data_IF_208276777246
#
_entry.id   IF_208276777246
#
_cell.length_a   1.000
_cell.length_b   1.000
_cell.length_c   1.000
_cell.angle_alpha   90.00
_cell.angle_beta   90.00
_cell.angle_gamma   90.00
#
_symmetry.space_group_name_H-M   'P 1'
#
loop_
_entity.id
_entity.type
_entity.pdbx_description
1 polymer ?
#
# COMPACT_ATOMS: atom_id res chain seq x y z
N UNK A 1 14.47 -32.60 6.94
CA UNK A 1 15.44 -31.19 7.21
C UNK A 1 15.43 -30.32 5.49
N UNK A 2 15.32 -30.91 4.44
CA UNK A 2 15.19 -30.18 2.77
C UNK A 2 14.30 -29.34 2.76
N UNK A 3 13.21 -29.41 3.49
CA UNK A 3 12.14 -28.19 3.31
C UNK A 3 12.13 -26.79 4.10
N UNK A 4 13.05 -26.52 4.69
CA UNK A 4 13.34 -25.59 5.95
C UNK A 4 14.52 -25.04 5.14
N UNK A 5 15.33 -25.94 4.51
CA UNK A 5 16.26 -24.84 3.75
C UNK A 5 15.58 -24.61 2.42
N UNK A 6 14.99 -25.15 1.27
CA UNK A 6 14.37 -24.36 0.08
C UNK A 6 13.33 -23.27 0.59
N UNK A 7 12.53 -23.90 1.50
CA UNK A 7 11.78 -22.56 2.60
C UNK A 7 12.37 -20.99 2.74
N UNK A 8 13.71 -21.10 3.51
CA UNK A 8 14.67 -20.30 3.81
C UNK A 8 15.07 -19.84 2.14
N UNK A 9 15.52 -20.06 1.41
CA UNK A 9 16.35 -19.65 0.09
C UNK A 9 15.14 -18.98 -1.07
N UNK A 10 13.97 -19.67 -0.83
CA UNK A 10 12.87 -18.65 -1.16
C UNK A 10 12.36 -17.49 -0.90
N UNK A 11 12.39 -17.17 0.72
CA UNK A 11 12.75 -16.28 1.52
C UNK A 11 13.38 -15.28 1.19
N UNK A 12 14.52 -16.00 1.32
CA UNK A 12 15.74 -14.91 0.67
C UNK A 12 15.74 -13.76 -0.60
N UNK A 13 15.78 -15.30 -1.74
CA UNK A 13 15.31 -14.19 -2.79
C UNK A 13 13.84 -13.49 -3.29
N UNK A 14 12.98 -14.06 -2.35
CA UNK A 14 11.84 -12.71 -2.34
C UNK A 14 12.12 -11.49 -1.85
N UNK A 15 13.15 -11.59 -0.53
CA UNK A 15 13.49 -10.58 0.26
C UNK A 15 14.57 -9.68 -0.39
N UNK A 16 15.38 -10.40 -1.79
CA UNK A 16 16.76 -9.41 -1.66
C UNK A 16 16.48 -9.49 -3.27
N UNK A 17 14.60 -9.94 -4.30
CA UNK A 17 14.48 -8.95 -5.05
C UNK A 17 13.38 -8.09 -4.95
N UNK A 18 12.73 -7.93 -3.37
CA UNK A 18 12.04 -6.68 -3.17
C UNK A 18 13.08 -5.42 -2.90
N UNK A 19 14.22 -5.92 -2.11
CA UNK A 19 14.93 -5.01 -1.99
C UNK A 19 15.60 -4.70 -3.29
N UNK A 20 16.29 -4.77 -3.95
CA UNK A 20 16.29 -4.40 -5.65
C UNK A 20 15.02 -3.70 -6.41
N UNK A 21 13.75 -3.77 -6.04
CA UNK A 21 12.94 -3.46 -6.14
C UNK A 21 12.81 -1.50 -5.47
N UNK A 22 13.20 -1.70 -4.82
CA UNK A 22 13.12 -0.58 -3.50
C UNK A 22 14.55 0.31 -4.08
N UNK A 23 15.35 -0.16 -3.76
CA UNK A 23 16.44 0.39 -4.41
C UNK A 23 16.32 1.21 -5.87
N UNK A 24 15.75 0.05 -6.95
CA UNK A 24 15.67 0.61 -8.15
C UNK A 24 14.88 1.74 -8.12
N UNK A 25 13.69 1.67 -7.75
CA UNK A 25 12.69 2.88 -7.73
C UNK A 25 13.32 4.40 -6.89
N UNK A 26 13.81 3.77 -5.82
CA UNK A 26 14.53 5.24 -5.23
C UNK A 26 15.50 5.84 -6.26
N UNK A 27 16.26 5.55 -6.29
CA UNK A 27 17.55 5.56 -7.36
C UNK A 27 16.65 6.53 -9.10
N UNK A 28 16.24 5.46 -9.49
CA UNK A 28 15.44 6.76 -10.75
C UNK A 28 14.69 7.87 -10.02
N UNK A 29 13.97 7.69 -9.22
CA UNK A 29 13.47 8.76 -8.89
C UNK A 29 14.35 10.19 -8.59
N UNK A 30 15.62 9.45 -7.73
CA UNK A 30 16.62 10.63 -7.18
C UNK A 30 17.29 11.22 -8.95
N UNK A 31 17.30 10.08 -10.14
CA UNK A 31 18.16 10.35 -10.95
C UNK A 31 17.51 11.27 -11.67
N UNK A 32 15.90 11.01 -11.79
CA UNK A 32 15.05 11.83 -12.21
C UNK A 32 15.02 13.39 -11.89
N UNK A 33 14.79 13.52 -10.70
CA UNK A 33 14.78 14.96 -9.85
C UNK A 33 15.87 15.59 -10.13
N UNK A 34 17.42 14.78 -9.68
CA UNK A 34 18.53 15.59 -10.53
C UNK A 34 18.97 16.11 -12.01
N UNK A 35 18.26 14.86 -12.69
CA UNK A 35 18.57 14.92 -14.20
C UNK A 35 17.40 16.45 -14.43
N UNK A 36 16.13 16.56 -14.37
CA UNK A 36 15.43 17.52 -14.30
C UNK A 36 16.10 18.89 -13.74
N UNK A 37 16.87 19.01 -12.45
CA UNK A 37 17.47 20.10 -11.89
C UNK A 37 18.62 20.63 -13.05
N UNK A 38 19.46 19.58 -13.00
CA UNK A 38 20.47 19.83 -14.06
C UNK A 38 19.98 20.74 -15.55
N UNK A 39 18.71 20.46 -16.24
CA UNK A 39 18.52 20.56 -17.27
C UNK A 39 17.63 22.02 -16.78
N UNK A 40 17.01 22.38 -15.98
CA UNK A 40 16.47 23.64 -15.44
C UNK A 40 18.14 24.75 -15.14
N UNK A 41 18.68 24.14 -14.80
CA UNK A 41 20.11 25.26 -14.65
C UNK A 41 20.69 25.36 -16.07
N UNK A 42 20.21 24.69 -16.78
CA UNK A 42 20.88 25.18 -18.46
C UNK A 42 20.04 25.83 -18.98
N UNK A 43 18.63 25.69 -18.61
CA UNK A 43 17.78 26.19 -19.63
C UNK A 43 17.60 27.58 -18.65
N UNK A 44 17.35 28.05 -17.37
CA UNK A 44 17.28 29.56 -17.17
C UNK A 44 18.32 30.24 -17.41
N UNK A 45 19.90 29.63 -18.47
CA UNK A 45 21.05 29.99 -18.88
C UNK A 45 21.77 30.96 -17.41
N UNK A 46 21.92 30.21 -16.37
CA UNK A 46 22.46 30.14 -15.39
C UNK A 46 24.07 29.50 -15.59
N UNK A 47 23.83 28.01 -16.21
CA UNK A 47 25.33 27.42 -16.70
C UNK A 47 25.93 28.10 -17.91
N UNK A 48 25.21 28.51 -18.83
CA UNK A 48 25.15 28.54 -20.10
C UNK A 48 26.19 30.47 -20.93
N UNK A 49 26.03 31.13 -19.03
CA UNK A 49 26.50 32.77 -19.65
C UNK A 49 27.96 32.81 -19.23
N UNK A 50 28.89 32.30 -19.86
CA UNK A 50 30.29 32.93 -19.45
C UNK A 50 30.17 34.25 -18.36
N UNK A 51 30.17 34.04 -17.14
CA UNK A 51 30.82 35.09 -15.92
C UNK A 51 32.04 35.20 -15.79
N UNK A 52 32.69 36.21 -15.44
CA UNK A 52 34.00 36.41 -14.74
C UNK A 52 33.92 35.49 -13.35
N UNK A 53 35.20 35.04 -13.41
CA UNK A 53 35.75 34.16 -11.91
C UNK A 53 34.99 34.95 -10.56
N UNK A 54 33.36 35.17 -9.95
CA UNK A 54 32.59 35.88 -8.88
C UNK A 54 32.39 34.94 -7.99
N UNK A 55 32.33 35.45 -7.34
CA UNK A 55 32.14 33.94 -5.91
C UNK A 55 30.75 33.51 -6.16
N UNK A 56 29.98 33.95 -6.97
CA UNK A 56 28.49 33.81 -7.39
C UNK A 56 28.78 32.31 -8.10
N UNK A 57 29.91 32.29 -9.19
CA UNK A 57 30.19 31.55 -10.26
C UNK A 57 30.90 29.82 -9.50
N UNK A 58 31.62 30.40 -8.70
CA UNK A 58 32.27 29.20 -7.77
C UNK A 58 30.99 28.30 -6.80
N UNK A 59 30.42 29.29 -6.71
CA UNK A 59 29.19 28.26 -6.38
C UNK A 59 28.24 27.90 -7.07
N UNK A 60 28.15 28.33 -8.52
CA UNK A 60 27.29 27.57 -9.23
C UNK A 60 28.17 26.64 -9.69
N UNK A 61 28.94 26.37 -10.11
CA UNK A 61 29.76 25.15 -10.54
C UNK A 61 30.03 24.28 -8.73
N UNK A 62 30.05 24.55 -7.54
CA UNK A 62 30.00 23.79 -6.52
C UNK A 62 28.49 23.38 -6.12
N UNK A 63 27.68 23.57 -6.49
CA UNK A 63 26.18 23.19 -6.86
C UNK A 63 25.84 22.20 -7.80
N UNK A 64 26.25 22.93 -9.26
CA UNK A 64 26.16 21.85 -10.63
C UNK A 64 26.79 20.67 -9.95
N UNK A 65 28.49 20.28 -9.94
CA UNK A 65 29.18 19.38 -9.28
C UNK A 65 28.42 18.07 -8.07
N UNK A 66 27.90 18.82 -7.48
CA UNK A 66 27.01 17.78 -6.54
C UNK A 66 26.17 17.38 -6.87
N UNK A 67 25.23 18.13 -7.47
CA UNK A 67 23.92 17.36 -8.56
C UNK A 67 24.77 16.50 -9.38
N UNK A 68 25.65 17.02 -9.81
CA UNK A 68 25.65 15.95 -11.43
C UNK A 68 26.45 14.72 -10.77
N UNK A 69 26.82 14.47 -9.41
CA UNK A 69 27.46 13.16 -8.54
C UNK A 69 26.27 12.70 -7.70
N UNK A 70 25.43 13.42 -7.45
CA UNK A 70 24.42 12.70 -7.05
C UNK A 70 23.61 12.14 -7.98
N UNK A 71 23.27 12.92 -9.45
CA UNK A 71 23.16 11.89 -10.63
C UNK A 71 23.70 11.14 -11.45
N UNK A 72 24.94 11.35 -11.20
CA UNK A 72 26.01 10.17 -11.63
C UNK A 72 25.71 8.66 -10.86
N UNK A 73 25.64 9.09 -9.25
CA UNK A 73 25.55 7.87 -8.10
C UNK A 73 24.19 7.21 -8.72
N UNK A 74 23.49 7.83 -8.65
CA UNK A 74 21.57 7.43 -8.98
C UNK A 74 21.45 6.95 -10.00
N UNK A 75 21.94 7.59 -11.01
CA UNK A 75 21.68 6.85 -12.35
C UNK A 75 22.62 5.58 -12.70
N UNK A 76 23.73 5.73 -12.12
CA UNK A 76 24.62 4.29 -11.94
C UNK A 76 24.13 2.97 -11.33
N UNK A 77 23.69 3.37 -10.16
CA UNK A 77 23.30 2.19 -9.48
C UNK A 77 21.96 2.03 -9.50
N UNK A 78 21.03 2.96 -9.80
CA UNK A 78 20.00 2.90 -10.80
C UNK A 78 19.82 1.37 -11.96
N UNK A 79 20.53 1.85 -12.58
CA UNK A 79 20.90 0.84 -14.15
C UNK A 79 21.47 0.24 -13.77
N UNK A 80 22.52 -0.34 -12.94
CA UNK A 80 23.12 -1.64 -12.78
C UNK A 80 22.18 -2.53 -12.16
N UNK A 81 21.55 -2.11 -11.35
CA UNK A 81 20.42 -2.75 -10.35
C UNK A 81 18.71 -2.70 -11.30
N UNK A 82 18.69 -2.20 -11.84
CA UNK A 82 17.65 -2.66 -12.68
C UNK A 82 18.13 -3.66 -13.91
N UNK A 83 19.30 -3.68 -14.20
CA UNK A 83 19.76 -4.31 -15.52
C UNK A 83 20.26 -5.97 -14.50
N UNK A 84 20.43 -6.07 -13.47
CA UNK A 84 20.38 -7.45 -12.61
C UNK A 84 19.20 -7.63 -12.27
N UNK A 85 18.49 -7.01 -12.24
CA UNK A 85 16.93 -7.67 -11.47
C UNK A 85 15.95 -7.97 -12.82
N UNK A 86 16.06 -7.15 -13.77
CA UNK A 86 15.65 -7.45 -15.43
C UNK A 86 15.98 -8.41 -16.29
N UNK A 87 17.47 -8.64 -16.00
CA UNK A 87 18.37 -9.82 -16.50
C UNK A 87 17.27 -10.58 -17.59
N UNK A 88 16.33 -11.19 -17.33
CA UNK A 88 15.73 -12.28 -18.28
C UNK A 88 14.95 -11.51 -19.30
N UNK A 89 14.98 -10.24 -19.39
CA UNK A 89 14.12 -9.34 -20.19
C UNK A 89 15.25 -9.27 -21.60
N UNK A 90 15.28 -9.76 -22.39
CA UNK A 90 15.74 -9.76 -23.73
C UNK A 90 15.97 -8.59 -24.10
N UNK A 91 14.98 -7.47 -24.18
CA UNK A 91 14.27 -6.75 -24.78
C UNK A 91 15.14 -5.45 -24.29
N UNK A 92 15.50 -5.40 -23.29
CA UNK A 92 16.22 -4.34 -21.88
C UNK A 92 17.54 -4.18 -22.72
N UNK A 93 18.51 -5.30 -23.24
CA UNK A 93 19.58 -4.78 -24.03
C UNK A 93 19.95 -4.09 -25.14
N UNK A 94 19.38 -4.10 -25.93
CA UNK A 94 19.07 -2.83 -27.34
C UNK A 94 18.22 -1.73 -26.57
N UNK A 95 16.97 -1.69 -26.08
CA UNK A 95 17.13 -0.20 -24.70
C UNK A 95 18.19 0.17 -24.47
N UNK A 96 19.07 -0.35 -23.57
CA UNK A 96 20.56 -0.07 -23.22
C UNK A 96 21.29 0.87 -24.35
N UNK A 97 21.41 0.22 -24.75
CA UNK A 97 22.67 0.84 -25.83
C UNK A 97 21.75 1.61 -26.47
N UNK A 98 20.75 1.39 -27.23
CA UNK A 98 20.54 2.52 -28.21
C UNK A 98 20.18 4.08 -27.41
N UNK A 99 19.38 3.91 -26.04
CA UNK A 99 19.42 4.54 -25.15
C UNK A 99 21.20 5.32 -24.31
N UNK A 100 21.89 4.60 -24.33
CA UNK A 100 23.57 5.00 -23.62
C UNK A 100 24.11 5.55 -25.06
N UNK A 101 23.48 5.08 -26.32
CA UNK A 101 24.35 6.15 -27.24
C UNK A 101 23.50 7.19 -27.72
N UNK A 102 22.26 7.06 -27.36
CA UNK A 102 21.91 8.45 -28.20
C UNK A 102 22.21 9.63 -26.64
N UNK A 103 22.25 9.05 -25.44
CA UNK A 103 22.69 9.85 -24.81
C UNK A 103 23.83 10.94 -24.76
N UNK A 104 24.94 9.57 -25.07
CA UNK A 104 26.24 9.99 -25.07
C UNK A 104 27.06 11.28 -26.13
N UNK A 105 26.32 10.91 -27.34
CA UNK A 105 26.02 12.23 -28.58
C UNK A 105 25.30 13.21 -28.32
N UNK A 106 23.96 13.10 -28.02
CA UNK A 106 22.72 13.69 -27.60
C UNK A 106 22.91 14.94 -27.19
N UNK A 107 23.28 14.57 -25.30
CA UNK A 107 23.94 15.36 -24.60
C UNK A 107 24.98 16.69 -24.75
N UNK A 108 25.91 16.36 -25.33
CA UNK A 108 26.82 17.38 -25.85
C UNK A 108 26.66 18.23 -26.90
N UNK A 109 25.98 17.52 -28.01
CA UNK A 109 25.00 18.31 -29.39
C UNK A 109 23.59 19.39 -28.48
N UNK A 110 23.43 19.05 -27.73
CA UNK A 110 21.96 19.52 -27.22
C UNK A 110 22.77 20.94 -26.54
N UNK A 111 23.83 20.61 -25.60
CA UNK A 111 24.64 21.92 -24.87
C UNK A 111 24.45 22.67 -26.01
N UNK A 112 26.11 22.40 -26.96
CA UNK A 112 26.42 23.32 -27.77
C UNK A 112 25.27 23.95 -28.91
N UNK A 113 24.25 23.53 -28.86
CA UNK A 113 23.02 23.84 -29.26
C UNK A 113 22.78 25.36 -28.92
N UNK A 114 22.54 24.89 -27.32
CA UNK A 114 22.15 26.07 -26.37
C UNK A 114 23.06 27.15 -26.35
N UNK A 115 24.40 26.54 -26.18
CA UNK A 115 25.50 27.70 -26.17
C UNK A 115 25.77 28.20 -27.14
N UNK A 116 24.81 28.60 -28.65
CA UNK A 116 25.17 28.72 -29.56
C UNK A 116 26.59 29.07 -30.35
N UNK A 117 27.19 28.23 -30.30
CA UNK A 117 28.60 28.07 -30.39
C UNK A 117 29.94 28.83 -29.35
N UNK A 118 29.64 29.31 -28.72
CA UNK A 118 30.06 30.61 -27.23
C UNK A 118 31.10 29.26 -26.49
N UNK A 119 31.93 29.34 -26.02
CA UNK A 119 32.96 28.48 -25.51
C UNK A 119 32.76 27.70 -24.08
N UNK A 120 32.82 26.43 -23.49
CA UNK A 120 32.15 25.74 -22.43
C UNK A 120 32.49 26.49 -21.03
N UNK A 121 32.35 26.48 -20.22
CA UNK A 121 32.49 26.42 -19.15
C UNK A 121 32.42 25.37 -17.79
N UNK A 122 33.28 25.14 -16.93
CA UNK A 122 33.84 24.11 -16.18
C UNK A 122 32.29 23.48 -15.64
N UNK A 123 31.90 24.22 -15.68
CA UNK A 123 30.07 23.95 -15.08
C UNK A 123 30.00 23.03 -15.86
N UNK A 124 29.27 23.87 -17.62
CA UNK A 124 28.99 22.87 -18.49
C UNK A 124 30.16 21.37 -18.96
N UNK A 125 31.27 21.32 -18.58
CA UNK A 125 31.86 20.38 -18.81
C UNK A 125 31.73 19.12 -17.80
N UNK A 126 31.47 19.94 -16.45
CA UNK A 126 31.47 18.89 -15.62
C UNK A 126 29.98 18.01 -15.87
N UNK A 127 28.87 18.82 -16.10
CA UNK A 127 27.71 18.26 -16.40
C UNK A 127 27.54 17.41 -17.51
N UNK A 128 28.43 17.55 -18.80
CA UNK A 128 28.28 16.61 -20.14
C UNK A 128 29.59 15.19 -19.58
N UNK A 129 30.21 15.72 -18.62
CA UNK A 129 30.96 14.57 -18.51
C UNK A 129 30.23 13.60 -17.56
N UNK A 130 29.14 14.05 -16.59
CA UNK A 130 28.34 13.33 -15.25
C UNK A 130 27.46 12.53 -16.64
N UNK A 131 26.84 13.31 -17.81
CA UNK A 131 26.03 12.30 -18.34
C UNK A 131 26.53 11.28 -19.52
N UNK A 132 28.24 11.71 -20.09
CA UNK A 132 28.73 10.43 -20.70
C UNK A 132 29.09 9.17 -19.79
N UNK A 133 29.33 9.69 -18.58
CA UNK A 133 29.90 8.53 -17.76
C UNK A 133 28.72 7.47 -17.57
N UNK A 134 27.42 7.94 -17.17
CA UNK A 134 26.28 7.65 -16.93
C UNK A 134 26.13 6.66 -18.58
N UNK A 135 25.86 7.33 -19.85
CA UNK A 135 26.34 6.58 -21.01
C UNK A 135 26.36 5.47 -21.19
N UNK A 136 28.28 5.64 -20.94
CA UNK A 136 29.09 4.67 -21.00
C UNK A 136 28.50 3.20 -20.63
N UNK A 137 28.38 3.58 -18.84
CA UNK A 137 27.49 2.22 -18.09
C UNK A 137 26.20 1.88 -18.39
N UNK A 138 25.17 2.54 -19.30
CA UNK A 138 24.42 2.17 -19.92
C UNK A 138 25.24 1.09 -21.40
N UNK A 139 25.32 1.89 -22.12
CA UNK A 139 25.94 1.15 -23.43
C UNK A 139 26.66 0.31 -23.04
N UNK A 140 27.63 -0.28 -22.17
CA UNK A 140 28.41 -1.13 -21.57
C UNK A 140 27.89 -2.24 -21.01
N UNK A 141 26.16 -1.65 -20.21
CA UNK A 141 25.54 -2.88 -19.66
C UNK A 141 24.65 -3.37 -20.96
N UNK A 142 24.16 -2.79 -21.71
CA UNK A 142 22.80 -3.16 -22.94
C UNK A 142 24.23 -3.71 -23.85
N UNK A 143 25.19 -3.69 -24.24
CA UNK A 143 26.32 -4.42 -25.16
C UNK A 143 26.30 -6.24 -24.68
N UNK A 144 26.78 -6.28 -23.25
CA UNK A 144 27.07 -7.12 -22.53
C UNK A 144 25.74 -8.00 -22.72
N UNK A 145 24.73 -7.39 -22.45
CA UNK A 145 23.60 -8.43 -22.03
C UNK A 145 22.33 -8.64 -23.85
N UNK A 146 22.95 -7.82 -24.97
CA UNK A 146 22.61 -8.01 -26.21
C UNK A 146 23.30 -9.40 -26.54
N UNK A 147 25.02 -8.95 -26.36
CA UNK A 147 25.75 -10.84 -26.38
C UNK A 147 24.84 -11.76 -26.07
N UNK A 148 24.78 -11.45 -24.62
CA UNK A 148 24.43 -12.63 -24.11
C UNK A 148 22.95 -13.36 -24.36
N UNK A 149 22.24 -12.30 -25.09
CA UNK A 149 20.67 -13.15 -25.61
C UNK A 149 20.94 -13.50 -26.94
N UNK A 150 22.07 -12.62 -27.76
CA UNK A 150 22.29 -13.18 -28.86
C UNK A 150 22.89 -14.89 -29.03
N UNK A 151 23.78 -15.49 -27.74
CA UNK A 151 24.42 -16.48 -27.26
C UNK A 151 23.27 -17.45 -27.13
N UNK A 152 22.37 -16.98 -25.83
CA UNK A 152 21.41 -17.85 -25.70
C UNK A 152 20.19 -18.44 -26.98
N UNK A 153 19.95 -17.24 -27.57
CA UNK A 153 19.23 -17.72 -29.04
C UNK A 153 19.66 -18.33 -30.19
N UNK A 154 21.00 -18.23 -29.73
CA UNK A 154 21.85 -19.21 -31.03
C UNK A 154 21.65 -20.41 -30.30
N UNK A 155 21.81 -20.47 -29.46
CA UNK A 155 21.73 -22.00 -28.45
C UNK A 155 21.02 -22.38 -28.04
N UNK A 156 19.82 -22.04 -27.92
CA UNK A 156 18.13 -22.56 -27.24
C UNK A 156 17.15 -21.38 -28.50
N UNK A 157 16.52 -22.37 -29.24
CA UNK A 157 15.62 -22.46 -29.86
C UNK A 157 14.37 -22.17 -29.05
N UNK A 158 13.45 -21.16 -28.85
CA UNK A 158 12.13 -22.21 -28.15
C UNK A 158 10.88 -22.19 -28.56
N UNK A 159 10.05 -23.18 -28.27
CA UNK A 159 9.01 -23.74 -29.13
C UNK A 159 7.58 -22.70 -28.77
N UNK A 160 7.33 -22.11 -29.39
CA UNK A 160 5.89 -21.09 -29.44
C UNK A 160 4.40 -22.00 -28.97
N UNK A 161 4.64 -22.30 -27.71
CA UNK A 161 2.84 -22.50 -27.84
C UNK A 161 1.56 -22.01 -25.99
N UNK A 162 0.88 -21.63 -26.56
CA UNK A 162 -0.46 -21.44 -25.48
C UNK A 162 -0.85 -20.38 -24.31
N UNK A 163 -1.47 -19.89 -24.00
CA UNK A 163 -3.06 -20.30 -23.82
C UNK A 163 -4.19 -19.29 -23.55
N UNK A 164 -5.33 -19.57 -24.20
CA UNK A 164 -6.56 -18.40 -24.00
C UNK A 164 -6.96 -19.27 -22.63
N UNK A 165 -8.33 -18.35 -21.96
CA UNK A 165 -9.38 -18.90 -20.95
C UNK A 165 -9.36 -18.22 -19.55
N UNK A 166 -10.61 -17.34 -19.43
CA UNK A 166 -10.90 -17.39 -17.80
C UNK A 166 -12.31 -17.23 -18.72
N UNK A 167 -12.92 -18.12 -17.69
CA UNK A 167 -14.55 -18.71 -17.88
C UNK A 167 -15.22 -17.52 -16.15
N UNK A 168 -16.49 -17.17 -16.39
CA UNK A 168 -17.55 -16.34 -15.48
C UNK A 168 -17.97 -17.43 -14.72
N UNK A 169 -18.48 -16.37 -13.53
CA UNK A 169 -19.08 -16.97 -12.85
C UNK A 169 -20.40 -16.23 -12.03
N UNK A 170 -21.52 -16.56 -12.24
CA UNK A 170 -22.99 -16.11 -11.74
C UNK A 170 -23.45 -16.11 -10.11
N UNK A 171 -23.97 -15.03 -10.10
CA UNK A 171 -23.99 -15.74 -8.26
C UNK A 171 -25.85 -14.76 -8.12
N UNK A 172 -26.54 -15.81 -7.49
CA UNK A 172 -28.29 -15.50 -7.16
C UNK A 172 -27.94 -15.35 -5.74
N UNK A 173 -29.24 -14.04 -5.57
CA UNK A 173 -29.52 -13.77 -3.86
C UNK A 173 -31.08 -14.14 -3.39
N UNK A 174 -31.41 -14.52 -2.84
CA UNK A 174 -32.68 -14.89 -2.16
C UNK A 174 -33.26 -13.79 -1.29
N UNK A 175 -34.38 -12.98 -1.23
CA UNK A 175 -35.35 -11.54 -0.65
C UNK A 175 -36.13 -11.99 0.42
N UNK A 176 -36.34 -11.40 1.36
CA UNK A 176 -37.33 -11.40 2.34
C UNK A 176 -37.48 -10.54 3.59
N UNK A 177 -38.34 -10.31 3.66
CA UNK A 177 -39.14 -9.30 4.21
C UNK A 177 -38.45 -8.99 5.82
N UNK A 178 -37.63 -7.82 6.31
CA UNK A 178 -36.98 -7.61 7.58
C UNK A 178 -38.04 -6.69 8.55
N UNK A 179 -38.34 -6.59 9.80
CA UNK A 179 -39.29 -6.03 10.59
C UNK A 179 -38.33 -4.71 11.12
N UNK A 180 -39.17 -3.57 11.14
CA UNK A 180 -38.18 -2.42 11.20
C UNK A 180 -37.97 -1.67 12.33
N UNK A 181 -37.37 -2.57 13.34
CA UNK A 181 -36.35 -1.91 14.27
C UNK A 181 -35.15 -1.64 14.50
N UNK A 182 -34.87 -0.29 14.11
CA UNK A 182 -33.40 -0.32 14.19
C UNK A 182 -32.56 -0.47 15.70
N UNK A 183 -32.39 -1.62 14.97
CA UNK A 183 -30.84 -2.14 16.55
C UNK A 183 -30.08 -1.01 17.03
N UNK A 184 -29.74 -0.93 17.97
CA UNK A 184 -28.65 0.10 18.71
C UNK A 184 -27.35 -0.72 19.08
N UNK A 185 -25.77 0.10 18.68
CA UNK A 185 -25.09 -0.43 18.57
C UNK A 185 -24.47 -1.85 19.82
N UNK A 186 -25.15 -1.20 20.95
CA UNK A 186 -25.04 -2.72 21.94
C UNK A 186 -26.19 -3.02 22.46
N UNK A 187 -27.34 -3.43 21.27
CA UNK A 187 -28.53 -4.41 21.11
C UNK A 187 -28.16 -5.48 21.69
N UNK A 188 -28.84 -6.25 22.48
CA UNK A 188 -28.84 -7.48 22.67
C UNK A 188 -29.65 -8.26 21.19
N UNK A 189 -28.68 -9.45 20.99
CA UNK A 189 -29.08 -10.73 19.35
C UNK A 189 -30.48 -10.76 19.24
N UNK A 190 -31.40 -10.59 19.77
CA UNK A 190 -32.42 -11.37 19.97
C UNK A 190 -33.37 -9.63 19.45
N UNK A 191 -32.89 -8.18 19.42
CA UNK A 191 -33.64 -7.47 18.97
C UNK A 191 -32.86 -6.88 17.40
N UNK A 192 -32.34 -7.99 17.38
CA UNK A 192 -30.94 -7.75 15.33
C UNK A 192 -32.52 -8.56 14.01
N UNK A 193 -32.44 -8.02 13.34
CA UNK A 193 -33.13 -8.56 12.01
C UNK A 193 -33.06 -9.90 11.39
N UNK A 194 -32.08 -10.65 11.75
CA UNK A 194 -31.59 -12.08 12.37
C UNK A 194 -32.23 -12.77 12.76
N UNK A 195 -32.87 -12.37 13.87
CA UNK A 195 -33.63 -13.00 15.34
C UNK A 195 -35.07 -13.43 14.71
N UNK A 196 -35.45 -14.52 14.31
CA UNK A 196 -37.41 -14.72 14.24
C UNK A 196 -37.50 -15.03 15.28
N UNK A 197 -38.79 -15.10 15.38
CA UNK A 197 -39.40 -15.75 16.46
C UNK A 197 -39.78 -16.54 17.29
N UNK A 198 -39.34 -17.60 15.98
CA UNK A 198 -39.36 -19.53 16.03
C UNK A 198 -37.91 -19.29 16.83
N UNK A 199 -36.81 -18.63 16.59
CA UNK A 199 -35.49 -18.73 17.28
C UNK A 199 -35.45 -18.44 18.32
N UNK A 200 -36.26 -17.64 18.74
CA UNK A 200 -36.07 -17.22 20.40
C UNK A 200 -37.05 -18.02 21.47
N UNK A 201 -37.81 -18.83 21.06
CA UNK A 201 -38.86 -19.71 21.44
C UNK A 201 -37.83 -20.83 22.34
N UNK A 202 -36.92 -21.03 21.08
CA UNK A 202 -35.91 -22.32 21.10
C UNK A 202 -34.26 -22.08 21.75
N UNK A 203 -33.95 -20.44 21.86
CA UNK A 203 -32.55 -20.36 22.14
C UNK A 203 -32.57 -20.08 23.74
N UNK A 204 -31.56 -21.12 24.14
CA UNK A 204 -31.23 -20.89 25.87
C UNK A 204 -30.30 -19.89 26.12
N UNK A 205 -30.08 -18.79 25.33
CA UNK A 205 -29.48 -17.78 25.73
C UNK A 205 -30.24 -16.31 25.92
N UNK A 206 -31.57 -16.13 25.16
CA UNK A 206 -32.52 -15.80 25.31
C UNK A 206 -33.36 -15.79 26.43
N UNK A 207 -33.41 -16.95 26.72
CA UNK A 207 -33.90 -17.75 28.45
C UNK A 207 -33.07 -16.47 29.47
N UNK A 208 -32.00 -16.68 28.92
CA UNK A 208 -31.40 -16.27 30.41
C UNK A 208 -30.76 -14.91 30.03
N UNK A 209 -31.53 -14.02 28.79
CA UNK A 209 -31.17 -12.89 28.89
C UNK A 209 -29.58 -12.08 28.81
N UNK A 210 -28.77 -12.87 28.49
CA UNK A 210 -27.28 -12.41 27.87
C UNK A 210 -27.05 -12.27 26.36
N UNK A 211 -25.80 -11.82 26.19
CA UNK A 211 -25.60 -11.66 24.71
C UNK A 211 -25.14 -13.63 23.71
N UNK A 212 -25.55 -13.35 23.22
CA UNK A 212 -24.65 -14.91 22.46
C UNK A 212 -22.89 -15.51 22.70
N UNK A 213 -22.60 -13.90 21.98
CA UNK A 213 -20.88 -13.60 21.93
C UNK A 213 -20.27 -13.68 23.92
N UNK A 214 -21.03 -13.44 24.60
CA UNK A 214 -20.30 -13.41 25.37
C UNK A 214 -20.68 -14.89 26.35
N UNK A 215 -21.80 -15.72 26.35
CA UNK A 215 -21.78 -17.27 26.45
C UNK A 215 -21.04 -18.08 25.30
N UNK A 216 -20.85 -17.58 24.65
CA UNK A 216 -20.24 -18.82 23.09
C UNK A 216 -21.41 -19.13 22.95
N UNK A 217 -22.48 -19.19 22.73
CA UNK A 217 -23.66 -20.01 22.32
C UNK A 217 -24.02 -19.31 21.45
N UNK A 218 -25.16 -19.88 20.66
CA UNK A 218 -25.82 -18.82 19.80
C UNK A 218 -26.72 -19.55 18.48
N UNK A 219 -27.49 -19.17 17.96
CA UNK A 219 -28.55 -20.09 16.76
C UNK A 219 -27.54 -20.25 15.42
N UNK A 220 -26.43 -19.46 15.35
CA UNK A 220 -25.80 -19.75 14.49
C UNK A 220 -23.63 -20.62 14.74
N UNK A 221 -23.70 -20.72 15.43
CA UNK A 221 -22.19 -21.15 16.06
C UNK A 221 -22.36 -22.78 16.76
N UNK A 222 -23.74 -22.89 17.63
CA UNK A 222 -24.17 -24.33 18.21
C UNK A 222 -24.98 -25.05 17.16
N UNK A 223 -24.35 -26.08 16.91
CA UNK A 223 -24.47 -27.32 16.19
C UNK A 223 -26.42 -27.74 17.02
N UNK A 224 -26.01 -27.96 17.89
CA UNK A 224 -27.22 -28.81 18.50
C UNK A 224 -28.93 -27.54 18.11
N UNK A 225 -28.48 -26.53 18.16
CA UNK A 225 -29.32 -25.31 17.95
C UNK A 225 -29.93 -24.96 16.68
N UNK A 226 -28.17 -25.19 15.75
CA UNK A 226 -28.76 -25.60 14.16
C UNK A 226 -29.66 -26.51 13.45
N UNK A 227 -29.15 -27.83 13.96
CA UNK A 227 -29.85 -29.10 13.70
C UNK A 227 -31.04 -29.05 14.11
N UNK A 228 -31.56 -28.16 15.52
CA UNK A 228 -32.87 -28.08 16.09
C UNK A 228 -33.98 -27.10 14.96
N UNK A 229 -32.82 -26.20 14.34
CA UNK A 229 -33.66 -25.37 13.50
C UNK A 229 -34.02 -25.79 12.61
N UNK A 230 -32.75 -26.33 11.43
CA UNK A 230 -32.84 -27.00 10.53
C UNK A 230 -33.57 -28.25 10.22
N UNK A 231 -33.69 -29.38 10.68
CA UNK A 231 -34.68 -30.44 11.85
C UNK A 231 -36.04 -30.34 11.51
N UNK A 232 -36.17 -29.37 12.01
CA UNK A 232 -37.87 -28.74 12.89
C UNK A 232 -37.44 -29.56 13.97
N UNK A 233 -36.88 -30.13 14.82
CA UNK A 233 -37.12 -31.55 15.79
C UNK A 233 -35.79 -32.74 15.17
N UNK A 234 -35.60 -33.19 16.10
CA UNK A 234 -34.32 -33.65 15.69
C UNK A 234 -33.71 -34.97 14.63
N UNK A 235 -32.38 -35.36 13.73
CA UNK A 235 -32.31 -36.34 12.75
C UNK A 235 -31.44 -37.37 13.50
N UNK A 236 -31.72 -38.73 14.39
CA UNK A 236 -31.03 -39.62 14.72
C UNK A 236 -30.84 -40.57 13.08
N UNK A 237 -29.63 -41.15 12.90
CA UNK A 237 -29.47 -42.14 11.66
C UNK A 237 -28.26 -43.03 12.63
N UNK A 238 -29.65 -43.96 12.70
CA UNK A 238 -29.31 -45.65 13.10
C UNK A 238 -29.58 -46.40 11.94
N UNK A 239 -29.47 -47.22 11.48
CA UNK A 239 -29.86 -48.81 10.41
C UNK A 239 -30.31 -48.07 9.13
N UNK A 240 -30.16 -47.35 8.20
CA UNK A 240 -30.78 -47.15 6.68
C UNK A 240 -31.79 -46.61 6.59
N UNK A 241 -33.01 -46.38 7.75
CA UNK A 241 -34.66 -45.71 7.24
C UNK A 241 -34.44 -44.74 8.43
N UNK A 242 -34.62 -43.49 7.54
CA UNK A 242 -34.86 -42.29 7.76
C UNK A 242 -36.21 -42.07 8.53
N UNK A 243 -36.18 -42.44 10.33
CA UNK A 243 -37.21 -41.91 10.82
C UNK A 243 -37.42 -40.60 11.46
N UNK A 244 -38.29 -39.64 11.59
CA UNK A 244 -38.43 -38.21 12.06
C UNK A 244 -38.92 -39.23 13.27
N UNK A 245 -38.34 -39.17 14.70
CA UNK A 245 -38.89 -38.87 15.63
C UNK A 245 -39.23 -37.38 16.96
N UNK A 246 -39.88 -37.18 16.89
CA UNK A 246 -40.20 -36.17 17.75
C UNK A 246 -39.52 -35.94 19.14
N UNK A 247 -39.12 -34.90 19.61
CA UNK A 247 -37.80 -34.70 20.89
C UNK A 247 -38.93 -34.65 21.88
N UNK A 248 -40.44 -34.86 21.80
CA UNK A 248 -41.69 -35.54 22.73
C UNK A 248 -41.43 -36.90 23.00
N UNK A 249 -40.90 -37.96 22.88
CA UNK A 249 -40.71 -39.34 22.49
C UNK A 249 -39.29 -39.98 23.28
N UNK A 250 -38.34 -39.39 23.68
CA UNK A 250 -37.71 -39.66 24.66
C UNK A 250 -38.06 -39.14 26.02
N UNK A 251 -38.03 -40.25 26.89
CA UNK A 251 -37.63 -40.66 27.89
C UNK A 251 -36.39 -39.29 28.71
N UNK A 252 -36.68 -38.83 29.64
CA UNK A 252 -36.20 -37.96 30.11
C UNK A 252 -34.41 -37.84 30.26
N UNK A 253 -34.38 -38.69 31.01
CA UNK A 253 -32.86 -38.98 30.92
C UNK A 253 -32.08 -39.45 29.91
N UNK A 254 -32.93 -40.31 28.72
CA UNK A 254 -31.88 -40.63 27.58
C UNK A 254 -31.82 -39.30 26.92
N UNK A 255 -32.49 -38.47 26.75
CA UNK A 255 -32.63 -37.30 26.02
C UNK A 255 -31.46 -36.02 26.75
N UNK A 256 -31.36 -36.44 28.11
CA UNK A 256 -29.89 -35.22 28.52
C UNK A 256 -28.60 -35.94 28.12
N UNK A 257 -28.15 -36.74 28.51
CA UNK A 257 -27.32 -37.87 28.15
C UNK A 257 -27.04 -37.78 26.76
N UNK A 258 -27.63 -38.05 25.87
CA UNK A 258 -27.28 -37.82 24.32
C UNK A 258 -27.21 -36.60 24.21
N UNK A 259 -27.77 -35.40 24.86
CA UNK A 259 -27.47 -33.91 24.06
C UNK A 259 -25.77 -33.88 25.36
N UNK A 260 -25.82 -33.93 26.65
CA UNK A 260 -24.39 -33.81 26.63
C UNK A 260 -23.07 -34.64 25.87
N UNK A 261 -23.70 -35.80 25.35
CA UNK A 261 -22.36 -36.42 24.53
C UNK A 261 -22.18 -36.47 23.16
N UNK A 262 -23.37 -35.64 22.66
CA UNK A 262 -22.97 -34.82 21.34
C UNK A 262 -22.36 -33.21 21.80
N UNK A 263 -22.62 -32.59 22.42
CA UNK A 263 -22.11 -31.40 23.09
C UNK A 263 -20.87 -31.23 23.05
N UNK A 264 -20.37 -32.50 23.61
CA UNK A 264 -18.86 -32.55 23.73
C UNK A 264 -18.02 -33.01 22.73
N UNK A 265 -18.71 -33.68 21.66
CA UNK A 265 -17.90 -34.47 20.34
C UNK A 265 -17.96 -32.81 19.18
N UNK A 266 -18.88 -31.94 19.34
CA UNK A 266 -18.68 -31.15 17.91
C UNK A 266 -17.73 -29.80 18.75
N UNK A 267 -16.63 -29.43 18.37
CA UNK A 267 -16.55 -28.47 18.19
C UNK A 267 -16.81 -26.86 17.90
N UNK A 268 -17.23 -26.08 18.76
CA UNK A 268 -18.18 -25.15 18.42
C UNK A 268 -17.41 -24.13 17.65
N UNK A 269 -18.28 -23.97 16.27
CA UNK A 269 -17.62 -22.65 15.06
C UNK A 269 -17.51 -21.46 16.10
N UNK A 270 -16.15 -20.74 15.50
CA UNK A 270 -15.81 -19.44 16.21
C UNK A 270 -16.78 -18.47 15.80
N UNK A 271 -16.54 -17.43 16.59
CA UNK A 271 -17.92 -16.89 16.29
C UNK A 271 -17.84 -15.64 15.61
N UNK A 272 -16.59 -15.60 15.18
CA UNK A 272 -16.39 -14.96 14.48
C UNK A 272 -16.58 -15.00 13.26
N UNK A 273 -17.33 -16.35 12.40
CA UNK A 273 -18.02 -16.51 11.57
C UNK A 273 -19.52 -16.47 11.46
N UNK A 274 -19.83 -15.93 12.62
CA UNK A 274 -21.04 -15.81 12.57
C UNK A 274 -21.96 -14.42 12.12
N UNK A 275 -22.77 -14.51 11.42
CA UNK A 275 -23.19 -13.47 11.02
C UNK A 275 -23.89 -12.37 11.51
N UNK A 276 -24.77 -12.75 12.70
CA UNK A 276 -25.21 -12.04 13.89
C UNK A 276 -24.19 -10.68 14.82
N UNK A 277 -22.63 -11.64 15.01
CA UNK A 277 -21.87 -11.11 15.64
C UNK A 277 -21.16 -9.85 14.53
N UNK A 278 -20.96 -10.36 13.40
CA UNK A 278 -20.16 -9.24 12.31
C UNK A 278 -21.43 -8.30 12.31
N UNK A 279 -22.91 -8.37 12.06
CA UNK A 279 -23.54 -7.24 12.11
C UNK A 279 -23.48 -6.59 13.09
N UNK A 280 -23.26 -7.31 14.19
CA UNK A 280 -23.13 -6.19 15.83
C UNK A 280 -21.97 -5.50 15.57
N UNK A 281 -20.56 -5.64 15.58
CA UNK A 281 -19.63 -5.07 15.29
C UNK A 281 -19.66 -4.23 13.84
N UNK A 282 -20.28 -4.13 12.74
CA UNK A 282 -21.01 -3.38 11.70
C UNK A 282 -21.85 -2.21 12.91
N UNK A 283 -22.63 -2.86 13.55
CA UNK A 283 -23.30 -1.46 14.96
C UNK A 283 -22.65 -0.47 15.21
N UNK A 284 -21.49 -1.51 16.15
CA UNK A 284 -20.72 -0.47 16.51
C UNK A 284 -19.69 -0.08 15.82
N UNK A 285 -19.25 0.00 15.01
CA UNK A 285 -18.75 0.76 13.62
C UNK A 285 -19.32 2.19 13.28
N UNK A 286 -20.60 1.96 13.11
CA UNK A 286 -21.50 2.68 12.67
C UNK A 286 -21.70 3.90 13.53
N UNK A 287 -21.62 3.49 15.10
CA UNK A 287 -21.99 4.45 16.38
C UNK A 287 -20.54 5.10 16.32
N UNK A 288 -19.10 4.58 16.38
CA UNK A 288 -18.14 5.19 16.43
C UNK A 288 -17.42 6.13 15.18
N UNK A 289 -17.76 5.45 14.21
CA UNK A 289 -17.65 6.30 13.23
C UNK A 289 -17.80 8.00 13.09
N UNK A 290 -18.87 8.70 13.65
CA UNK A 290 -19.05 9.79 13.38
C UNK A 290 -18.35 10.75 14.25
N UNK A 291 -18.13 10.16 15.95
CA UNK A 291 -17.00 10.16 16.81
C UNK A 291 -16.07 10.84 16.44
N UNK A 292 -15.42 9.69 15.77
CA UNK A 292 -14.08 10.14 15.16
C UNK A 292 -13.96 11.60 13.56
N UNK A 293 -14.67 11.53 13.09
CA UNK A 293 -15.10 12.90 12.49
C UNK A 293 -15.62 13.77 13.55
N UNK A 294 -15.92 13.82 14.45
CA UNK A 294 -15.50 14.95 15.45
C UNK A 294 -14.76 15.57 16.46
N UNK A 295 -14.16 14.47 16.68
CA UNK A 295 -12.98 13.90 17.54
C UNK A 295 -11.35 15.29 16.74
N UNK A 296 -11.50 14.56 15.49
CA UNK A 296 -9.98 15.42 14.79
C UNK A 296 -10.15 16.50 14.30
N UNK A 297 -11.27 17.34 14.41
CA UNK A 297 -11.92 18.85 14.27
C UNK A 297 -10.88 19.43 15.87
N UNK A 298 -11.72 18.88 16.87
CA UNK A 298 -11.19 19.46 18.58
C UNK A 298 -9.74 18.87 18.19
N UNK A 299 -9.54 18.01 17.98
CA UNK A 299 -7.99 17.42 18.29
C UNK A 299 -6.91 18.67 17.68
N UNK A 300 -7.30 18.65 16.44
CA UNK A 300 -6.77 20.07 16.05
C UNK A 300 -6.45 21.83 16.60
N UNK A 301 -8.08 21.86 16.62
CA UNK A 301 -8.25 22.86 17.74
C UNK A 301 -7.27 23.49 19.16
N UNK A 302 -7.23 21.95 19.82
CA UNK A 302 -5.86 22.17 20.84
C UNK A 302 -4.82 22.00 20.59
N UNK A 303 -4.10 21.15 19.47
CA UNK A 303 -2.63 21.35 18.71
C UNK A 303 -2.53 22.46 17.12
N UNK A 304 -3.32 23.57 17.70
CA UNK A 304 -2.73 24.50 16.84
C UNK A 304 -1.89 25.11 17.07
N UNK A 305 -1.50 25.27 18.19
CA UNK A 305 -0.04 26.23 18.39
C UNK A 305 0.80 25.21 18.29
N UNK A 306 0.83 24.24 19.25
CA UNK A 306 2.54 22.98 18.34
C UNK A 306 2.78 22.71 17.07
N UNK A 307 1.43 22.59 16.57
CA UNK A 307 1.24 22.59 14.91
C UNK A 307 1.77 23.77 14.01
N UNK A 308 1.79 25.14 14.28
CA UNK A 308 2.16 26.28 13.98
C UNK A 308 3.30 26.48 14.37
N UNK A 309 4.05 26.24 15.31
CA UNK A 309 5.17 25.86 15.32
C UNK A 309 6.44 25.20 14.86
N UNK A 310 6.14 23.39 14.50
CA UNK A 310 6.35 22.86 13.75
C UNK A 310 6.18 23.06 11.97
N UNK A 311 5.15 23.70 11.94
CA UNK A 311 5.38 24.46 10.65
C UNK A 311 6.32 25.62 10.36
N UNK A 312 6.25 26.76 10.91
CA UNK A 312 7.42 27.23 10.38
C UNK A 312 8.56 26.38 10.63
N UNK A 313 8.81 25.90 11.43
CA UNK A 313 10.38 25.21 11.68
C UNK A 313 10.26 24.44 10.41
N UNK A 314 9.80 23.93 9.97
CA UNK A 314 9.69 23.20 8.51
C UNK A 314 10.14 24.10 7.11
N UNK A 315 9.09 25.43 7.27
CA UNK A 315 9.31 26.46 6.34
C UNK A 315 10.52 27.05 6.57
N UNK A 316 11.43 27.27 7.81
CA UNK A 316 12.40 27.91 7.33
C UNK A 316 13.50 26.89 6.98
N UNK A 317 13.44 25.76 7.19
CA UNK A 317 14.60 24.73 6.88
C UNK A 317 14.38 24.48 5.42
N UNK A 318 13.34 24.16 5.24
CA UNK A 318 13.21 24.37 3.61
C UNK A 318 13.61 25.55 2.87
N UNK A 319 13.15 26.42 3.43
CA UNK A 319 14.11 27.68 3.27
C UNK A 319 15.78 27.61 2.80
N UNK A 320 16.17 27.28 4.06
CA UNK A 320 17.77 27.24 4.20
C UNK A 320 18.31 25.62 3.25
N UNK A 321 17.44 24.82 2.80
CA UNK A 321 17.65 23.59 2.23
C UNK A 321 17.86 24.62 0.50
N UNK A 322 16.66 25.33 0.63
CA UNK A 322 16.32 26.13 -1.29
C UNK A 322 17.86 26.93 -1.14
N UNK A 323 18.16 27.64 -0.35
CA UNK A 323 19.03 28.85 -0.41
C UNK A 323 20.74 27.30 -0.62
N UNK A 324 20.78 26.50 -0.20
CA UNK A 324 22.17 25.99 -0.03
C UNK A 324 22.09 24.89 -1.42
N UNK A 325 20.43 24.97 -2.54
CA UNK A 325 20.47 24.39 -3.53
C UNK A 325 20.17 25.56 -4.94
N UNK A 326 19.31 26.39 -4.54
CA UNK A 326 19.55 27.37 -5.51
C UNK A 326 20.68 27.85 -6.48
N UNK A 327 19.96 28.26 -7.62
CA UNK A 327 21.90 28.52 -8.36
C UNK A 327 21.80 30.45 -8.67
N UNK A 328 20.66 30.97 -7.94
CA UNK A 328 20.97 32.37 -7.69
C UNK A 328 20.08 33.01 -6.43
N UNK A 329 20.51 33.13 -5.45
CA UNK A 329 20.08 33.32 -4.10
C UNK A 329 19.14 34.31 -3.99
N UNK A 330 19.38 35.25 -5.22
CA UNK A 330 18.91 36.80 -4.98
C UNK A 330 17.84 37.23 -5.76
N UNK A 331 17.79 36.40 -6.57
CA UNK A 331 16.63 36.52 -7.97
C UNK A 331 15.41 35.36 -7.63
N UNK A 332 15.42 34.72 -6.19
CA UNK A 332 14.40 33.92 -6.40
C UNK A 332 12.92 34.44 -6.51
N UNK A 333 12.00 34.29 -7.59
CA UNK A 333 10.15 34.59 -6.72
C UNK A 333 9.86 33.78 -5.91
N UNK A 334 10.27 32.95 -5.08
CA UNK A 334 9.81 32.09 -3.86
C UNK A 334 10.89 33.01 -2.45
N UNK A 335 9.64 33.45 -2.01
CA UNK A 335 10.13 33.47 -0.58
C UNK A 335 9.52 32.42 0.34
N UNK A 336 10.47 32.32 1.42
CA UNK A 336 9.92 30.88 2.29
C UNK A 336 8.51 31.99 3.15
N UNK A 337 9.13 33.32 3.28
CA UNK A 337 7.63 34.33 4.18
C UNK A 337 6.46 34.10 3.91
N UNK A 338 6.58 33.94 1.98
CA UNK A 338 5.15 33.59 1.66
C UNK A 338 4.49 32.52 2.34
N UNK A 339 4.78 31.51 2.57
CA UNK A 339 4.66 29.90 3.01
C UNK A 339 4.49 30.56 4.55
N UNK A 340 4.60 31.50 5.37
CA UNK A 340 3.92 31.64 6.03
C UNK A 340 2.83 31.94 6.59
N UNK A 341 1.95 32.81 5.48
CA UNK A 341 0.76 33.16 5.32
C UNK A 341 -0.21 31.82 5.61
N UNK A 342 -1.31 33.04 6.59
CA UNK A 342 -2.66 31.78 7.00
C UNK A 342 -3.12 30.78 6.10
N UNK A 343 -3.48 31.02 4.59
CA UNK A 343 -3.52 30.52 3.40
C UNK A 343 -2.93 29.50 3.25
N UNK A 344 -1.62 29.19 3.01
CA UNK A 344 -1.00 27.42 2.73
C UNK A 344 -1.20 26.93 3.95
N UNK A 345 -1.18 27.35 5.50
CA UNK A 345 -0.64 26.82 6.59
C UNK A 345 -2.11 26.15 6.78
N UNK A 346 -3.11 27.07 6.89
CA UNK A 346 -5.06 26.32 6.41
C UNK A 346 -4.32 25.13 5.66
N UNK A 347 -3.93 25.46 4.33
CA UNK A 347 -4.18 24.02 3.44
C UNK A 347 -3.49 23.16 3.53
N UNK A 348 -2.16 22.90 4.49
CA UNK A 348 -1.67 21.74 4.88
C UNK A 348 -2.13 20.83 5.74
N UNK A 349 -2.88 22.36 6.74
CA UNK A 349 -3.55 21.71 8.03
C UNK A 349 -4.85 20.67 7.72
N UNK A 350 -5.27 21.17 6.63
CA UNK A 350 -6.52 20.46 6.15
C UNK A 350 -5.97 19.22 5.60
N UNK A 351 -4.89 18.80 4.13
CA UNK A 351 -4.54 17.95 4.25
C UNK A 351 -4.45 16.96 5.25
N UNK A 352 -2.81 17.60 5.99
CA UNK A 352 -2.86 16.53 7.24
C UNK A 352 -4.15 15.89 8.29
N UNK A 353 -5.42 16.82 8.48
CA UNK A 353 -6.43 16.57 9.39
C UNK A 353 -7.29 15.45 8.39
N UNK A 354 -7.35 15.38 6.81
CA UNK A 354 -7.92 14.63 5.81
C UNK A 354 -7.08 13.10 5.95
N UNK A 355 -5.74 13.10 6.12
CA UNK A 355 -5.12 11.91 6.39
C UNK A 355 -5.24 11.42 7.49
N UNK A 356 -4.82 12.37 8.41
CA UNK A 356 -5.69 12.07 10.19
C UNK A 356 -6.49 10.75 10.12
N UNK A 357 -7.69 11.56 9.77
CA UNK A 357 -9.45 11.17 9.45
C UNK A 357 -9.05 9.95 8.69
N UNK A 358 -8.36 9.49 7.50
CA UNK A 358 -8.37 8.59 7.01
C UNK A 358 -7.83 7.14 7.77
N UNK A 359 -6.49 7.95 8.25
CA UNK A 359 -6.23 6.58 9.28
C UNK A 359 -7.04 6.36 10.44
N UNK A 360 -7.42 7.56 11.33
CA UNK A 360 -8.19 7.11 12.42
C UNK A 360 -9.59 6.10 12.13
N UNK A 361 -10.20 6.42 10.26
CA UNK A 361 -11.10 5.69 10.59
C UNK A 361 -10.62 4.09 10.09
N UNK A 362 -9.18 4.16 9.46
CA UNK A 362 -9.06 2.80 9.29
C UNK A 362 -8.65 2.24 10.59
N UNK A 363 -8.22 2.40 11.62
CA UNK A 363 -7.57 2.46 12.66
C UNK A 363 -8.91 1.77 13.51
N UNK A 364 -10.31 2.36 13.82
CA UNK A 364 -11.56 2.30 14.42
C UNK A 364 -11.59 0.80 13.29
N UNK A 365 -12.04 0.27 12.19
CA UNK A 365 -12.08 -0.79 11.37
C UNK A 365 -11.60 -1.15 12.24
N UNK A 366 -10.02 -1.54 12.09
CA UNK A 366 -8.82 -2.47 12.28
C UNK A 366 -9.31 -2.97 14.20
N UNK A 367 -9.66 -2.14 15.14
CA UNK A 367 -9.95 -2.19 16.35
C UNK A 367 -11.11 -2.87 16.30
N UNK A 368 -12.21 -2.68 15.78
CA UNK A 368 -13.71 -3.38 15.99
C UNK A 368 -13.67 -5.05 15.47
N UNK A 369 -12.91 -4.91 13.92
CA UNK A 369 -13.08 -5.99 13.32
C UNK A 369 -12.00 -7.16 13.19
N UNK A 370 -10.67 -6.67 13.65
CA UNK A 370 -9.70 -7.63 14.01
C UNK A 370 -9.38 -7.90 15.42
N UNK A 371 -9.70 -6.85 16.70
CA UNK A 371 -9.37 -6.87 17.76
C UNK A 371 -10.72 -7.37 18.58
N UNK A 372 -11.89 -6.98 17.56
CA UNK A 372 -13.00 -7.84 18.45
C UNK A 372 -13.57 -7.18 19.26
N UNK A 373 -13.02 -5.78 19.58
CA UNK A 373 -13.88 -4.90 20.70
C UNK A 373 -15.42 -5.05 20.75
#
# INVERSE_FOLDING_TARGET
>A
MSSRRSYRREAIEEAISTLLTWITFISAVIAVLAMLYLFYGILSGALTRPRPNTPEMMRVVAVTGKVSLIFLLSAGIGLSTALLRYWEIAQLGPCYLIGGVALYIGMPFFIQLLLGGAATNEATDTVVNSFNSVAIVLTGGGLLRSIVSLIQHLLYKPPVEVRKERGGKLVVKPREKIIRTRPWAFSPCWKLPFCSESMRRICPVFQKRRSCWKVKQGCQCDPMLIEALLGGLAIESADGAQRIVSLSELEEERREEFIKRRARRVKRAPCDRCTIFMYHQHLKHQFFSPLVMLAIPVAFYFLWKPYTSIYGAVVTYLGELWKQIAYDPTKIPFNPSDLMTPIPQVFVALIIGAYALLYATRFIEFCIFKLRL
#
